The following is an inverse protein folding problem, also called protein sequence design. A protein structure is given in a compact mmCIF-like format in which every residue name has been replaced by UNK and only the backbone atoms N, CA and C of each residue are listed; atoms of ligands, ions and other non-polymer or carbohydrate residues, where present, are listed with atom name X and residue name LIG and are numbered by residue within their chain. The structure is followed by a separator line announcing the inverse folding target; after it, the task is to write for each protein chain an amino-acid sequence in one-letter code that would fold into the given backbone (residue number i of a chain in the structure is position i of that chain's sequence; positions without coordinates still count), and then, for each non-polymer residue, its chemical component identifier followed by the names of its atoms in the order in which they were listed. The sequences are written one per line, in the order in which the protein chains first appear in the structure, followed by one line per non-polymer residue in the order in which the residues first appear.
data_IF_490328456572
#
_entry.id   IF_490328456572
#
_cell.length_a   1.000
_cell.length_b   1.000
_cell.length_c   1.000
_cell.angle_alpha   90.00
_cell.angle_beta   90.00
_cell.angle_gamma   90.00
#
_symmetry.space_group_name_H-M   'P 1'
#
loop_
_entity.id
_entity.type
_entity.pdbx_description
1 polymer ?
#
# COMPACT_ATOMS: atom_id res chain seq x y z
N UNK A 1 -14.05 -2.61 9.35
CA UNK A 1 -13.48 -3.69 9.42
C UNK A 1 -13.88 -5.00 10.00
N UNK A 2 -13.75 -6.07 10.03
CA UNK A 2 -14.30 -7.08 10.33
C UNK A 2 -13.76 -7.70 11.99
N UNK A 3 -13.86 -8.73 12.74
CA UNK A 3 -13.51 -9.27 13.64
C UNK A 3 -11.94 -9.79 13.08
N UNK A 4 -11.87 -10.43 11.99
CA UNK A 4 -10.78 -11.42 11.70
C UNK A 4 -10.50 -11.00 10.19
N UNK A 5 -8.95 -11.26 10.23
CA UNK A 5 -8.67 -11.15 8.70
C UNK A 5 -8.78 -12.11 7.70
N UNK A 6 -9.56 -12.21 6.86
CA UNK A 6 -10.12 -13.11 5.66
C UNK A 6 -9.63 -13.40 4.54
N UNK A 7 -9.01 -14.22 4.08
CA UNK A 7 -8.71 -14.36 2.41
C UNK A 7 -9.00 -12.83 1.55
N UNK A 8 -10.04 -12.68 1.44
CA UNK A 8 -10.82 -11.35 1.18
C UNK A 8 -10.22 -10.01 1.40
N UNK A 9 -8.88 -10.07 1.98
CA UNK A 9 -7.96 -9.16 2.49
C UNK A 9 -7.17 -9.17 1.30
N UNK A 10 -6.82 -10.15 0.75
CA UNK A 10 -5.94 -10.42 -0.13
C UNK A 10 -5.73 -11.03 -1.14
N UNK A 11 -6.88 -10.45 -1.79
CA UNK A 11 -7.59 -10.34 -3.28
C UNK A 11 -7.35 -8.80 -4.30
N UNK A 12 -7.10 -8.35 -3.44
CA UNK A 12 -6.72 -6.76 -4.16
C UNK A 12 -7.96 -6.05 -4.62
N UNK A 13 -9.33 -6.41 -4.28
CA UNK A 13 -10.87 -6.07 -4.06
C UNK A 13 -11.06 -5.25 -2.68
N UNK A 14 -12.16 -4.77 -2.95
CA UNK A 14 -13.06 -3.63 -2.26
C UNK A 14 -12.51 -4.13 -0.27
N UNK A 15 -12.19 -5.24 -0.12
CA UNK A 15 -11.87 -5.30 1.51
C UNK A 15 -10.34 -4.55 1.81
N UNK A 16 -9.09 -5.64 0.96
CA UNK A 16 -7.83 -4.84 0.67
C UNK A 16 -7.95 -3.20 0.73
N UNK A 17 -8.74 -2.70 -0.25
CA UNK A 17 -9.10 -1.08 -0.16
C UNK A 17 -9.47 -0.87 1.58
N UNK A 18 -10.27 -1.22 1.55
CA UNK A 18 -10.91 -0.72 3.39
C UNK A 18 -9.02 -1.10 4.07
N UNK A 19 -8.72 -2.03 4.04
CA UNK A 19 -7.82 -2.53 5.03
C UNK A 19 -6.40 -1.55 5.26
N UNK A 20 -6.19 -1.12 3.78
CA UNK A 20 -5.60 0.06 3.38
C UNK A 20 -5.44 1.58 3.94
N UNK A 21 -6.55 1.62 3.56
CA UNK A 21 -7.07 3.02 3.83
C UNK A 21 -7.21 3.03 5.57
N UNK A 22 -7.89 2.26 5.93
CA UNK A 22 -8.43 2.17 7.27
C UNK A 22 -7.25 1.64 8.65
N UNK A 23 -6.48 0.73 8.16
CA UNK A 23 -5.08 0.35 9.36
C UNK A 23 -3.82 0.99 8.90
N UNK A 24 -3.66 0.67 7.17
CA UNK A 24 -2.39 1.02 6.96
C UNK A 24 -1.56 2.34 7.25
N UNK A 25 -2.68 3.20 6.07
CA UNK A 25 -2.56 5.00 5.72
C UNK A 25 -2.48 5.37 7.76
N UNK A 26 -3.33 5.00 8.44
CA UNK A 26 -3.20 5.81 9.35
C UNK A 26 -1.80 5.72 10.64
N UNK A 27 -1.25 4.44 10.15
CA UNK A 27 -0.14 3.91 11.18
C UNK A 27 1.05 4.24 10.45
N UNK A 28 1.10 4.24 8.83
CA UNK A 28 2.37 4.33 8.36
C UNK A 28 2.48 6.01 7.02
N UNK A 29 0.93 6.74 7.32
CA UNK A 29 0.93 7.75 6.14
C UNK A 29 2.39 8.41 5.72
N UNK A 30 2.18 9.21 4.58
CA UNK A 30 3.31 9.97 4.36
C UNK A 30 3.20 10.18 3.28
N UNK A 31 3.64 11.74 2.39
CA UNK A 31 3.12 11.96 1.23
C UNK A 31 3.40 11.34 -0.02
N UNK A 32 4.30 10.12 -0.26
CA UNK A 32 4.11 9.38 -1.12
C UNK A 32 3.79 8.24 -0.83
N UNK A 33 3.01 7.59 0.30
CA UNK A 33 2.48 6.46 0.27
C UNK A 33 0.65 7.01 0.13
N UNK A 34 0.16 8.01 0.52
CA UNK A 34 -1.03 8.70 1.00
C UNK A 34 -1.66 8.61 -0.81
N UNK A 35 -0.71 8.94 -2.15
CA UNK A 35 -0.88 8.66 -3.15
C UNK A 35 -1.64 7.06 -3.58
N UNK A 36 -1.07 6.52 -3.07
CA UNK A 36 -1.39 4.65 -3.31
C UNK A 36 -1.60 4.48 -5.21
N UNK A 37 -0.27 4.93 -5.49
CA UNK A 37 -0.24 4.76 -6.66
C UNK A 37 1.10 2.97 -6.66
N UNK A 38 1.14 2.86 -8.10
CA UNK A 38 2.11 1.44 -8.15
C UNK A 38 3.31 1.40 -7.81
N UNK A 39 3.77 3.01 -7.29
CA UNK A 39 5.29 2.90 -6.69
C UNK A 39 5.05 4.42 -5.91
N UNK A 40 6.35 4.70 -5.11
CA UNK A 40 6.48 6.10 -4.66
C UNK A 40 7.25 6.22 -5.70
N UNK A 41 7.46 7.93 -5.03
CA UNK A 41 8.44 8.87 -5.87
C UNK A 41 9.83 8.92 -5.23
N UNK A 42 10.54 8.56 -5.30
CA UNK A 42 12.25 9.12 -4.27
C UNK A 42 13.10 10.02 -5.22
N UNK A 43 12.49 11.48 -4.48
CA UNK A 43 13.59 12.38 -5.14
C UNK A 43 15.02 12.39 -4.13
N UNK A 44 16.21 11.60 -4.83
CA UNK A 44 17.13 11.77 -4.68
C UNK A 44 17.47 12.79 -4.93
N UNK A 45 18.42 14.15 -4.09
CA UNK A 45 18.86 15.23 -4.98
C UNK A 45 19.59 14.93 -6.32
N UNK A 46 20.46 14.26 -6.70
CA UNK A 46 20.89 14.29 -7.88
C UNK A 46 20.03 13.36 -8.96
N UNK A 47 19.01 12.66 -8.46
CA UNK A 47 18.09 11.42 -9.78
C UNK A 47 16.91 11.13 -8.91
N UNK A 48 15.76 11.07 -9.93
CA UNK A 48 14.52 10.76 -9.47
C UNK A 48 14.42 9.49 -9.58
N UNK A 49 14.08 8.56 -8.29
CA UNK A 49 13.78 7.01 -8.91
C UNK A 49 12.55 6.81 -8.20
N UNK A 50 11.96 5.39 -8.96
CA UNK A 50 10.05 4.86 -8.44
C UNK A 50 10.63 3.73 -7.61
N UNK A 51 9.94 3.48 -6.75
CA UNK A 51 10.26 2.36 -6.14
C UNK A 51 8.90 1.24 -5.60
N UNK A 52 8.88 0.35 -5.67
CA UNK A 52 7.53 -0.63 -5.59
C UNK A 52 8.04 -1.87 -5.10
N UNK A 53 7.71 -2.85 -4.65
CA UNK A 53 7.22 -4.05 -4.50
C UNK A 53 6.21 -4.53 -4.47
N UNK A 54 6.24 -5.81 -4.77
CA UNK A 54 5.29 -6.93 -4.85
C UNK A 54 5.56 -8.74 -4.42
N UNK A 55 4.96 -8.90 -3.79
CA UNK A 55 5.24 -10.45 -3.17
C UNK A 55 4.42 -11.43 -3.90
N UNK A 56 5.20 -12.57 -4.87
CA UNK A 56 4.29 -13.69 -5.31
C UNK A 56 4.24 -15.24 -4.46
N UNK A 57 3.26 -15.66 -4.16
CA UNK A 57 3.67 -16.96 -3.20
C UNK A 57 3.04 -17.88 -4.63
N UNK A 58 4.15 -18.55 -4.98
CA UNK A 58 4.08 -19.99 -5.57
C UNK A 58 3.83 -21.42 -4.45
#
# INVERSE_FOLDING_TARGET
LDKYISMSYGSGGKKTSELINSILLPALSNTELDKLNDGAYIDLKCERLVFSTDSFVI
#
